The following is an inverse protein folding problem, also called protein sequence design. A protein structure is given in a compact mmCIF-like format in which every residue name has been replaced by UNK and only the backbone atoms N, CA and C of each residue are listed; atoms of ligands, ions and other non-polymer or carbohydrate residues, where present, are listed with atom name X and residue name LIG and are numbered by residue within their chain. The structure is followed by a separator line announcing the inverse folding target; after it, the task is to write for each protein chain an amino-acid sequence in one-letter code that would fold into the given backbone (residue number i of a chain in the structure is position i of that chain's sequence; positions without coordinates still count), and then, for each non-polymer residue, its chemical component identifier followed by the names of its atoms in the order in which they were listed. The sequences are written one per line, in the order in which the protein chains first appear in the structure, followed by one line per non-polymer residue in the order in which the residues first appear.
data_IF_004923775988
#
_entry.id   IF_004923775988
#
_cell.length_a   1.000
_cell.length_b   1.000
_cell.length_c   1.000
_cell.angle_alpha   90.00
_cell.angle_beta   90.00
_cell.angle_gamma   90.00
#
_symmetry.space_group_name_H-M   'P 1'
#
loop_
_entity.id
_entity.type
_entity.pdbx_description
1 polymer ?
#
# COMPACT_ATOMS: atom_id res chain seq x y z
N UNK A 1 7.56 -5.43 -14.52
CA UNK A 1 7.06 -7.22 -15.00
C UNK A 1 7.44 -7.80 -16.03
N UNK A 2 7.89 -6.67 -17.22
CA UNK A 2 8.37 -6.82 -18.56
C UNK A 2 9.82 -7.63 -18.50
N UNK A 3 10.74 -7.02 -17.62
CA UNK A 3 11.90 -7.48 -17.58
C UNK A 3 11.49 -8.57 -16.99
N UNK A 4 10.61 -9.20 -15.41
CA UNK A 4 9.96 -10.48 -14.93
C UNK A 4 10.15 -11.42 -16.27
N UNK A 5 9.25 -11.01 -17.46
CA UNK A 5 8.74 -12.31 -18.02
C UNK A 5 9.58 -12.32 -18.84
N UNK A 6 10.42 -11.76 -19.25
CA UNK A 6 11.73 -11.73 -19.87
C UNK A 6 12.68 -12.87 -19.47
N UNK A 7 13.02 -12.66 -18.10
CA UNK A 7 13.77 -13.43 -17.16
C UNK A 7 13.06 -14.32 -17.10
N UNK A 8 11.68 -14.73 -16.92
CA UNK A 8 11.38 -16.23 -17.29
C UNK A 8 11.11 -17.09 -18.65
N UNK A 9 10.79 -16.34 -19.05
CA UNK A 9 11.14 -17.02 -20.54
C UNK A 9 12.29 -16.86 -20.85
N UNK A 10 13.93 -16.35 -20.25
CA UNK A 10 14.91 -16.68 -20.82
C UNK A 10 15.99 -18.01 -19.68
N UNK A 11 14.77 -17.86 -19.07
CA UNK A 11 15.08 -19.16 -17.79
C UNK A 11 14.40 -20.68 -18.13
N UNK A 12 13.52 -20.02 -18.85
CA UNK A 12 12.61 -21.89 -19.95
C UNK A 12 13.91 -21.61 -21.45
N UNK A 13 14.03 -20.86 -21.92
CA UNK A 13 15.22 -21.25 -22.85
C UNK A 13 16.17 -21.96 -22.93
N UNK A 14 16.75 -21.42 -21.31
CA UNK A 14 18.20 -21.98 -21.02
C UNK A 14 17.95 -23.31 -20.56
N UNK A 15 17.01 -24.02 -20.21
CA UNK A 15 16.09 -25.20 -19.90
C UNK A 15 16.23 -25.42 -18.66
N UNK A 16 16.03 -24.78 -17.56
CA UNK A 16 15.55 -24.12 -16.22
C UNK A 16 14.58 -24.76 -15.92
N UNK A 17 13.77 -25.28 -15.10
CA UNK A 17 12.30 -25.78 -14.89
C UNK A 17 11.72 -24.48 -13.78
N UNK A 18 11.06 -23.71 -14.00
CA UNK A 18 10.38 -22.99 -12.79
C UNK A 18 9.84 -23.62 -11.56
N UNK A 19 9.63 -23.54 -10.45
CA UNK A 19 9.28 -23.38 -9.45
C UNK A 19 8.24 -22.73 -9.06
N UNK A 20 7.54 -23.55 -7.48
CA UNK A 20 6.57 -22.89 -6.74
C UNK A 20 6.88 -21.29 -6.38
N UNK A 21 7.96 -20.66 -6.17
CA UNK A 21 8.40 -19.45 -5.75
C UNK A 21 8.86 -18.58 -6.75
N UNK A 22 8.80 -19.51 -8.00
CA UNK A 22 9.43 -18.31 -9.01
C UNK A 22 7.45 -18.08 -10.10
N UNK A 23 6.49 -18.74 -9.42
CA UNK A 23 5.28 -18.83 -10.02
C UNK A 23 4.69 -17.69 -8.90
N UNK A 24 5.14 -17.43 -7.38
CA UNK A 24 4.18 -16.60 -6.61
C UNK A 24 4.76 -15.71 -6.77
N UNK A 25 6.50 -15.31 -7.82
CA UNK A 25 7.14 -13.69 -7.72
C UNK A 25 5.97 -13.12 -9.07
N UNK A 26 5.69 -14.05 -10.23
CA UNK A 26 4.99 -13.80 -11.41
C UNK A 26 3.93 -13.20 -10.77
N UNK A 27 3.05 -13.96 -10.45
CA UNK A 27 1.58 -13.93 -10.14
C UNK A 27 1.71 -12.83 -9.36
N UNK A 28 2.22 -12.32 -8.49
CA UNK A 28 2.75 -11.37 -7.52
C UNK A 28 2.77 -10.40 -8.25
N UNK A 29 3.61 -10.44 -9.17
CA UNK A 29 4.02 -9.10 -10.19
C UNK A 29 3.05 -8.49 -10.60
N UNK A 30 2.43 -9.52 -11.69
CA UNK A 30 0.94 -9.46 -12.55
C UNK A 30 -0.29 -8.88 -11.65
N UNK A 31 -0.65 -9.13 -10.39
CA UNK A 31 -1.79 -8.93 -9.66
C UNK A 31 -1.09 -6.81 -8.96
N UNK A 32 0.05 -6.93 -9.09
CA UNK A 32 0.95 -5.39 -9.15
C UNK A 32 0.97 -4.46 -10.13
N UNK A 33 0.82 -5.28 -11.63
CA UNK A 33 0.95 -4.18 -12.27
C UNK A 33 -0.59 -4.45 -12.92
N UNK A 34 -1.69 -5.13 -12.64
CA UNK A 34 -2.68 -4.99 -13.40
C UNK A 34 -2.99 -5.94 -14.24
N UNK A 35 -1.99 -7.33 -14.71
CA UNK A 35 -1.80 -7.72 -15.71
C UNK A 35 -2.81 -9.09 -15.42
N UNK A 36 -4.35 -9.09 -15.33
CA UNK A 36 -5.02 -9.60 -14.85
C UNK A 36 -5.02 -11.27 -15.74
N UNK A 37 -5.21 -10.97 -17.05
CA UNK A 37 -5.30 -11.66 -17.72
C UNK A 37 -3.97 -12.73 -18.17
N UNK A 38 -3.13 -12.17 -18.24
CA UNK A 38 -1.78 -12.99 -18.01
C UNK A 38 -1.61 -13.60 -16.79
N UNK A 39 -1.60 -13.00 -15.89
CA UNK A 39 -1.47 -14.05 -14.09
C UNK A 39 -2.43 -14.66 -14.40
N UNK A 40 -3.84 -14.85 -14.76
CA UNK A 40 -4.35 -16.01 -14.83
C UNK A 40 -4.33 -17.08 -16.22
N UNK A 41 -3.54 -16.52 -16.93
CA UNK A 41 -2.61 -17.96 -17.88
C UNK A 41 -1.66 -18.26 -16.97
N UNK A 42 -0.70 -17.49 -16.35
CA UNK A 42 0.33 -17.95 -15.57
C UNK A 42 0.04 -19.34 -15.23
N UNK A 43 -1.17 -18.88 -13.93
CA UNK A 43 -1.48 -19.63 -13.03
C UNK A 43 -2.04 -20.96 -13.26
N UNK A 44 -2.83 -20.79 -14.45
CA UNK A 44 -3.20 -22.09 -15.22
C UNK A 44 -2.32 -22.71 -15.93
N UNK A 45 -1.06 -22.27 -16.67
CA UNK A 45 0.10 -22.70 -16.53
C UNK A 45 0.84 -23.56 -16.17
N UNK A 46 0.72 -23.37 -14.37
CA UNK A 46 1.14 -24.47 -13.73
C UNK A 46 0.95 -25.46 -13.32
N UNK A 47 0.07 -26.03 -13.48
CA UNK A 47 -0.50 -27.70 -13.13
C UNK A 47 -0.22 -27.86 -14.72
N UNK A 48 -0.54 -27.02 -16.00
CA UNK A 48 -0.67 -28.15 -17.13
C UNK A 48 0.68 -28.00 -17.77
N UNK A 49 1.43 -26.82 -17.79
CA UNK A 49 2.69 -26.74 -18.68
C UNK A 49 3.76 -26.71 -17.47
N UNK A 50 3.88 -27.02 -16.09
CA UNK A 50 4.91 -27.41 -15.32
C UNK A 50 4.62 -28.49 -14.48
N UNK A 51 3.68 -28.73 -14.53
CA UNK A 51 3.46 -30.08 -13.29
C UNK A 51 3.17 -29.42 -11.45
N UNK A 52 2.85 -28.35 -11.27
CA UNK A 52 3.13 -27.64 -10.20
C UNK A 52 1.56 -27.33 -9.61
N UNK A 53 1.04 -28.21 -8.63
CA UNK A 53 -0.20 -27.72 -8.03
C UNK A 53 -0.17 -26.22 -6.95
N UNK A 54 -1.26 -25.64 -7.35
CA UNK A 54 -1.06 -24.37 -6.57
C UNK A 54 -1.28 -24.48 -5.02
N UNK A 55 -0.33 -23.93 -4.68
CA UNK A 55 -0.64 -23.41 -2.91
C UNK A 55 -1.30 -22.74 -2.68
N UNK A 56 -1.48 -22.51 -1.35
CA UNK A 56 -2.27 -20.94 -0.59
C UNK A 56 -1.97 -19.91 -1.14
N UNK A 57 -0.40 -19.61 -1.49
CA UNK A 57 0.59 -18.11 -1.57
C UNK A 57 -0.16 -17.83 -3.09
N UNK A 58 -0.21 -19.13 -4.21
CA UNK A 58 -0.51 -19.04 -5.49
C UNK A 58 -1.72 -18.17 -5.73
N UNK A 59 -2.61 -19.42 -4.84
CA UNK A 59 -4.40 -18.67 -4.41
C UNK A 59 -4.67 -17.26 -4.51
N UNK A 60 -3.69 -16.87 -3.42
CA UNK A 60 -3.92 -15.21 -2.51
C UNK A 60 -3.40 -14.78 -3.50
N UNK A 61 -2.38 -14.69 -4.44
CA UNK A 61 -2.20 -13.74 -5.45
C UNK A 61 -2.88 -14.07 -6.74
N UNK A 62 -3.69 -15.02 -6.98
CA UNK A 62 -4.82 -14.89 -7.92
C UNK A 62 -6.41 -14.02 -7.58
N UNK A 63 -6.49 -14.38 -6.43
CA UNK A 63 -7.61 -13.77 -5.65
C UNK A 63 -7.46 -12.11 -5.06
N UNK A 64 -6.07 -12.12 -5.09
CA UNK A 64 -5.90 -10.65 -4.88
C UNK A 64 -5.86 -9.75 -6.24
N UNK A 65 -5.11 -10.57 -7.45
CA UNK A 65 -5.27 -10.13 -8.24
C UNK A 65 -6.67 -9.87 -9.22
N UNK A 66 -7.46 -10.80 -9.28
CA UNK A 66 -9.21 -10.76 -9.45
C UNK A 66 -10.13 -9.60 -9.07
N UNK A 67 -9.52 -9.45 -7.21
CA UNK A 67 -9.93 -8.54 -6.34
C UNK A 67 -9.66 -7.08 -6.81
N UNK A 68 -8.30 -7.10 -7.14
CA UNK A 68 -8.13 -5.36 -7.81
C UNK A 68 -8.79 -5.37 -8.85
N UNK A 69 -8.51 -6.06 -9.58
CA UNK A 69 -9.65 -5.67 -11.10
C UNK A 69 -11.29 -6.05 -11.12
N UNK A 70 -11.42 -5.98 -10.17
CA UNK A 70 -12.85 -5.67 -9.87
C UNK A 70 -13.83 -6.90 -10.20
N UNK A 71 -12.85 -7.74 -10.41
CA UNK A 71 -13.59 -9.12 -10.83
C UNK A 71 -13.94 -10.04 -9.11
N UNK A 72 -14.90 -9.31 -8.25
CA UNK A 72 -15.07 -10.02 -6.96
C UNK A 72 -15.56 -11.00 -6.79
N UNK A 73 -16.71 -11.60 -8.00
CA UNK A 73 -17.18 -12.65 -7.83
C UNK A 73 -17.01 -13.85 -8.75
N UNK A 74 -15.71 -13.95 -9.50
CA UNK A 74 -14.71 -14.49 -9.59
C UNK A 74 -13.67 -14.75 -9.03
N UNK A 75 -13.49 -13.83 -8.18
CA UNK A 75 -12.04 -14.18 -6.75
C UNK A 75 -13.00 -14.95 -5.90
N UNK A 76 -14.57 -14.96 -6.03
CA UNK A 76 -15.06 -15.64 -4.96
C UNK A 76 -15.30 -17.26 -5.03
N UNK A 77 -15.18 -17.16 -6.49
CA UNK A 77 -15.71 -18.48 -7.33
C UNK A 77 -14.10 -19.49 -7.22
N UNK A 78 -13.25 -18.24 -7.13
CA UNK A 78 -11.43 -19.29 -6.75
C UNK A 78 -11.63 -19.66 -5.32
N UNK A 79 -12.37 -18.65 -4.53
CA UNK A 79 -11.90 -18.98 -2.70
C UNK A 79 -13.33 -20.40 -2.53
N UNK A 80 -14.19 -20.28 -2.98
CA UNK A 80 -14.61 -21.80 -3.35
C UNK A 80 -14.17 -23.34 -3.80
N UNK A 81 -13.77 -23.32 -4.97
CA UNK A 81 -13.19 -23.84 -5.72
C UNK A 81 -11.63 -24.53 -5.15
N UNK A 82 -10.97 -23.77 -4.77
CA UNK A 82 -9.63 -23.80 -4.23
C UNK A 82 -9.54 -25.33 -3.34
N UNK A 83 -9.09 -26.47 -3.48
CA UNK A 83 -8.76 -27.76 -2.67
C UNK A 83 -8.39 -27.34 -1.23
N UNK A 84 -8.02 -26.52 -0.31
CA UNK A 84 -7.38 -26.32 1.03
C UNK A 84 -8.57 -24.74 1.39
N UNK A 85 -8.39 -24.64 2.94
CA UNK A 85 -9.17 -23.55 3.42
C UNK A 85 -8.70 -22.26 3.10
N UNK A 86 -9.37 -21.50 2.93
CA UNK A 86 -8.61 -19.68 2.75
C UNK A 86 -8.19 -19.36 3.92
N UNK A 87 -6.73 -19.20 3.35
CA UNK A 87 -5.65 -18.24 4.68
C UNK A 87 -6.71 -16.81 4.86
N UNK A 88 -6.01 -16.30 6.09
CA UNK A 88 -6.23 -14.91 6.63
C UNK A 88 -6.09 -13.53 5.09
N UNK A 89 -4.80 -14.17 4.53
CA UNK A 89 -3.97 -13.67 3.20
C UNK A 89 -5.06 -13.39 2.22
N UNK A 90 -5.69 -14.36 2.13
CA UNK A 90 -6.57 -14.74 0.98
C UNK A 90 -8.49 -13.99 1.27
N UNK A 91 -8.25 -13.90 2.68
CA UNK A 91 -9.81 -13.33 2.92
C UNK A 91 -9.61 -11.75 2.93
N UNK A 92 -8.17 -11.53 3.48
CA UNK A 92 -7.68 -9.70 3.56
C UNK A 92 -7.61 -9.39 1.97
N UNK A 93 -7.49 -10.48 1.19
CA UNK A 93 -7.20 -9.44 -0.29
C UNK A 93 -8.79 -9.12 -0.90
N UNK A 94 -9.11 -10.08 -0.50
CA UNK A 94 -11.30 -9.85 -0.99
C UNK A 94 -11.62 -9.23 -0.04
N UNK A 95 -11.23 -8.67 1.38
CA UNK A 95 -11.87 -7.52 2.40
C UNK A 95 -10.90 -6.29 1.59
N UNK A 96 -10.02 -6.05 1.35
CA UNK A 96 -9.27 -4.90 0.55
C UNK A 96 -10.20 -4.51 -0.66
N UNK A 97 -10.23 -5.31 -1.86
CA UNK A 97 -10.94 -5.15 -2.76
C UNK A 97 -12.35 -5.19 -2.49
N UNK A 98 -13.61 -5.06 -1.26
CA UNK A 98 -14.15 -4.36 -0.86
C UNK A 98 -14.17 -3.24 -0.64
N UNK A 99 -13.09 -2.68 0.06
CA UNK A 99 -12.89 -1.53 0.52
C UNK A 99 -12.80 -0.87 -0.89
N UNK A 100 -11.97 -1.14 -2.08
CA UNK A 100 -11.45 -0.66 -3.25
C UNK A 100 -12.94 -0.11 -4.40
N UNK A 101 -13.82 -1.20 -4.14
CA UNK A 101 -14.81 -1.10 -5.23
C UNK A 101 -16.34 -0.61 -4.18
N UNK A 102 -16.48 -0.58 -2.83
CA UNK A 102 -17.28 -0.19 -1.90
C UNK A 102 -18.26 -1.48 -1.48
N UNK A 103 -18.00 -2.69 -1.64
CA UNK A 103 -18.87 -3.58 -1.23
C UNK A 103 -18.96 -3.60 0.25
N UNK A 104 -19.87 -2.58 0.95
CA UNK A 104 -19.62 -2.61 2.53
C UNK A 104 -20.51 -4.27 2.86
N UNK A 105 -21.62 -4.44 2.57
CA UNK A 105 -22.51 -6.16 3.27
C UNK A 105 -21.15 -7.04 2.68
N UNK A 106 -20.43 -7.19 1.82
CA UNK A 106 -19.32 -7.98 1.55
C UNK A 106 -18.37 -8.57 2.56
N UNK A 107 -17.45 -6.95 2.41
CA UNK A 107 -16.60 -6.62 3.53
C UNK A 107 -16.87 -7.17 5.37
N UNK A 108 -18.69 -6.90 5.65
CA UNK A 108 -18.90 -7.68 6.77
C UNK A 108 -18.71 -8.60 7.07
N UNK A 109 -19.24 -9.81 6.02
CA UNK A 109 -18.99 -11.01 6.39
C UNK A 109 -17.63 -11.37 6.30
N UNK A 110 -16.46 -11.42 5.88
CA UNK A 110 -15.45 -11.36 5.49
C UNK A 110 -14.66 -10.79 6.44
N UNK A 111 -14.92 -10.00 6.97
CA UNK A 111 -13.91 -9.10 8.55
C UNK A 111 -14.56 -10.53 9.57
N UNK A 112 -15.88 -11.07 9.38
CA UNK A 112 -16.65 -11.70 10.52
C UNK A 112 -15.62 -12.80 10.29
N UNK A 113 -15.46 -13.37 9.49
CA UNK A 113 -14.28 -14.66 9.05
C UNK A 113 -13.01 -14.32 9.61
N UNK A 114 -12.37 -13.25 9.26
CA UNK A 114 -10.83 -12.35 9.58
C UNK A 114 -10.84 -12.09 11.54
N UNK A 115 -12.19 -11.86 11.80
CA UNK A 115 -11.91 -12.14 13.29
C UNK A 115 -12.11 -13.32 14.10
N UNK A 116 -12.39 -14.38 13.34
CA UNK A 116 -12.37 -15.25 14.04
C UNK A 116 -10.59 -16.39 13.56
N UNK A 117 -10.11 -16.03 12.44
CA UNK A 117 -9.29 -16.77 12.40
C UNK A 117 -7.82 -16.29 13.15
N UNK A 118 -8.05 -14.56 12.57
CA UNK A 118 -6.71 -14.05 12.91
C UNK A 118 -7.60 -12.40 14.18
N UNK A 119 -8.03 -13.32 15.34
CA UNK A 119 -8.72 -12.08 16.42
C UNK A 119 -7.71 -11.13 16.77
N UNK A 120 -6.81 -11.13 16.87
CA UNK A 120 -5.49 -10.19 17.48
C UNK A 120 -4.97 -9.13 16.22
N UNK A 121 -5.39 -9.33 14.92
CA UNK A 121 -4.61 -8.75 13.96
C UNK A 121 -5.45 -7.49 13.89
N UNK A 122 -4.49 -6.01 13.90
CA UNK A 122 -5.60 -4.93 13.85
C UNK A 122 -5.63 -4.64 12.94
N UNK A 123 -5.05 -4.90 11.91
CA UNK A 123 -5.35 -4.93 10.14
C UNK A 123 -6.77 -4.88 9.74
N UNK A 124 -7.34 -6.03 10.19
CA UNK A 124 -8.40 -6.45 10.02
C UNK A 124 -9.62 -5.48 10.48
N UNK A 125 -9.33 -4.76 11.25
CA UNK A 125 -10.21 -4.20 12.10
C UNK A 125 -10.14 -2.59 11.39
N UNK A 126 -9.13 -2.27 11.51
CA UNK A 126 -8.80 -1.48 10.85
C UNK A 126 -9.13 -1.18 9.15
N UNK A 127 -9.18 -2.29 8.55
CA UNK A 127 -9.50 -2.21 7.57
C UNK A 127 -11.02 -1.96 7.30
N UNK A 128 -11.94 -2.71 7.88
CA UNK A 128 -13.37 -2.96 8.32
C UNK A 128 -14.08 -1.39 8.71
N UNK A 129 -13.31 -0.93 9.58
CA UNK A 129 -13.35 0.59 10.41
C UNK A 129 -13.44 1.28 8.58
N UNK A 130 -12.18 1.31 7.86
CA UNK A 130 -11.83 2.18 6.97
C UNK A 130 -12.94 2.22 5.93
N UNK A 131 -13.36 0.92 5.63
CA UNK A 131 -14.72 0.40 4.69
C UNK A 131 -16.08 1.16 4.90
N UNK A 132 -16.26 1.02 6.64
CA UNK A 132 -17.37 2.12 6.83
C UNK A 132 -16.99 3.54 6.71
N UNK A 133 -16.05 4.10 7.27
CA UNK A 133 -15.15 5.58 6.79
C UNK A 133 -15.67 5.83 5.35
N UNK A 134 -15.08 4.94 4.24
CA UNK A 134 -15.37 4.94 3.05
C UNK A 134 -16.92 5.61 2.86
N UNK A 135 -17.87 4.68 3.09
CA UNK A 135 -19.38 4.68 3.26
C UNK A 135 -20.14 6.19 3.90
N UNK A 136 -19.64 7.02 4.66
CA UNK A 136 -19.88 7.44 5.93
C UNK A 136 -20.18 7.44 7.08
N UNK A 137 -20.14 5.96 7.36
CA UNK A 137 -21.18 5.37 8.13
C UNK A 137 -20.16 5.12 9.48
N UNK A 138 -20.37 6.45 10.32
CA UNK A 138 -19.35 7.03 11.02
C UNK A 138 -20.05 6.21 12.84
N UNK A 139 -21.30 5.33 12.85
CA UNK A 139 -21.25 4.79 13.94
C UNK A 139 -21.03 3.92 13.62
N UNK A 140 -20.76 3.00 13.19
CA UNK A 140 -19.91 1.99 12.51
C UNK A 140 -18.81 2.02 12.83
N UNK A 141 -17.88 2.94 11.68
CA UNK A 141 -16.34 3.27 12.46
C UNK A 141 -16.36 3.22 13.81
N UNK A 142 -17.36 4.08 15.23
CA UNK A 142 -17.07 4.13 16.49
C UNK A 142 -16.99 2.37 16.94
N UNK A 143 -18.17 1.77 17.04
CA UNK A 143 -18.76 0.28 16.84
C UNK A 143 -17.17 -0.37 16.65
N UNK A 144 -16.48 -0.15 15.75
CA UNK A 144 -15.53 -1.19 15.47
C UNK A 144 -14.10 -0.70 16.35
N UNK A 145 -13.99 1.20 16.66
CA UNK A 145 -12.85 1.37 17.64
C UNK A 145 -13.34 0.64 19.17
N UNK A 146 -14.13 1.07 19.40
CA UNK A 146 -15.13 0.55 20.86
C UNK A 146 -14.44 -1.23 20.95
N UNK A 147 -15.23 -1.97 19.57
CA UNK A 147 -14.46 -3.24 19.29
C UNK A 147 -12.88 -3.53 19.57
N UNK A 148 -12.01 -2.85 19.27
CA UNK A 148 -10.77 -3.05 19.48
C UNK A 148 -10.48 -2.70 20.73
N UNK A 149 -11.04 -1.89 21.66
CA UNK A 149 -10.75 -1.32 22.65
C UNK A 149 -10.84 -2.61 23.50
N UNK A 150 -12.15 -2.94 23.73
CA UNK A 150 -12.47 -4.09 24.61
C UNK A 150 -11.50 -5.38 24.39
N UNK A 151 -11.37 -5.55 22.78
CA UNK A 151 -10.31 -6.69 22.93
C UNK A 151 -8.79 -5.90 23.13
N UNK A 152 -8.63 -4.81 23.70
CA UNK A 152 -7.32 -4.34 23.70
C UNK A 152 -6.41 -4.67 22.69
N UNK A 153 -6.98 -4.09 21.25
CA UNK A 153 -6.05 -4.55 19.58
C UNK A 153 -5.50 -3.07 19.87
N UNK A 154 -4.58 -2.92 19.42
CA UNK A 154 -3.72 -1.57 19.28
C UNK A 154 -3.38 -1.36 18.07
N UNK A 155 -3.46 -0.51 17.35
CA UNK A 155 -3.08 -0.18 16.12
C UNK A 155 -2.04 -0.18 16.05
N UNK A 156 -0.25 -0.09 14.94
CA UNK A 156 0.47 1.20 15.13
C UNK A 156 0.55 1.70 14.67
N UNK A 157 1.13 2.90 14.99
CA UNK A 157 1.36 4.44 14.20
C UNK A 157 2.46 4.38 13.21
N UNK A 158 1.55 4.88 12.71
CA UNK A 158 2.67 4.99 10.84
C UNK A 158 4.12 6.07 11.36
N UNK A 159 5.07 5.39 10.73
CA UNK A 159 6.50 5.84 11.34
C UNK A 159 7.50 5.81 9.84
N UNK A 160 8.40 6.46 9.46
CA UNK A 160 9.06 6.39 8.74
C UNK A 160 10.57 7.00 8.63
N UNK A 161 11.39 6.15 8.61
CA UNK A 161 12.75 6.38 8.77
C UNK A 161 13.65 6.83 7.88
N UNK A 162 14.55 7.62 7.72
CA UNK A 162 15.15 8.35 6.75
C UNK A 162 16.81 7.78 7.46
N UNK A 163 17.83 7.25 6.45
CA UNK A 163 19.21 7.20 6.92
C UNK A 163 20.14 8.29 6.30
N UNK A 164 20.87 8.61 7.04
CA UNK A 164 21.70 9.55 6.21
C UNK A 164 22.79 9.38 7.02
N UNK A 165 24.26 9.21 6.11
CA UNK A 165 25.57 8.70 6.57
C UNK A 165 25.22 7.10 7.42
N UNK A 166 25.57 7.44 8.50
CA UNK A 166 25.75 6.19 9.86
C UNK A 166 24.20 6.54 10.55
N UNK A 167 24.11 7.56 10.57
CA UNK A 167 22.49 7.92 11.62
C UNK A 167 21.40 7.07 10.81
N UNK A 168 20.34 6.52 11.66
CA UNK A 168 18.99 6.70 11.30
C UNK A 168 18.38 7.31 12.18
N UNK A 169 17.36 8.14 11.12
CA UNK A 169 16.31 9.01 11.80
C UNK A 169 15.06 8.80 12.04
N UNK A 170 14.17 8.46 12.89
CA UNK A 170 12.98 8.39 12.89
C UNK A 170 11.54 9.42 12.98
N UNK A 171 10.40 9.07 12.09
CA UNK A 171 9.02 10.00 12.08
C UNK A 171 8.03 9.35 12.58
N UNK A 172 7.36 10.11 13.49
CA UNK A 172 5.88 9.69 13.58
C UNK A 172 5.08 10.24 13.66
N UNK A 173 3.65 9.66 13.11
CA UNK A 173 2.53 10.38 12.11
C UNK A 173 1.94 10.56 13.47
N UNK A 174 1.50 12.13 13.37
CA UNK A 174 1.50 12.73 14.66
C UNK A 174 2.18 13.28 15.68
N UNK A 175 3.44 13.11 15.79
CA UNK A 175 4.71 13.33 16.01
C UNK A 175 5.78 14.30 15.29
N UNK A 176 7.23 14.34 15.84
CA UNK A 176 8.13 15.47 15.27
C UNK A 176 7.42 16.87 15.61
N UNK A 177 7.04 17.32 16.44
CA UNK A 177 6.69 18.76 16.59
C UNK A 177 7.70 19.50 16.47
N UNK A 178 8.88 19.25 17.59
CA UNK A 178 9.95 19.88 17.30
C UNK A 178 10.65 20.45 16.15
N UNK A 179 11.13 19.34 15.08
CA UNK A 179 11.56 19.55 13.83
C UNK A 179 10.42 20.72 12.72
N UNK A 180 8.98 19.87 13.08
CA UNK A 180 8.15 20.33 12.40
C UNK A 180 7.75 22.02 11.84
N UNK A 181 7.93 22.76 13.46
CA UNK A 181 8.07 23.63 13.95
C UNK A 181 9.30 24.47 13.48
N UNK A 182 10.84 24.19 13.25
CA UNK A 182 12.31 24.41 12.86
C UNK A 182 12.09 25.51 11.83
N UNK A 183 12.65 26.41 11.76
CA UNK A 183 12.83 27.64 10.83
C UNK A 183 13.15 27.06 9.36
N UNK A 184 13.95 25.85 9.70
CA UNK A 184 14.69 25.23 8.49
C UNK A 184 13.46 24.23 7.67
N UNK A 185 12.76 23.45 8.72
CA UNK A 185 11.41 22.94 8.15
C UNK A 185 10.55 23.76 7.38
N UNK A 186 10.24 24.49 8.04
CA UNK A 186 8.89 25.96 7.46
C UNK A 186 9.28 26.47 5.84
N UNK A 187 10.86 26.53 6.28
CA UNK A 187 11.17 27.46 4.67
C UNK A 187 11.07 26.20 3.68
N UNK A 188 11.73 25.29 3.92
CA UNK A 188 11.68 24.40 3.08
C UNK A 188 10.55 23.85 2.10
N UNK A 189 9.69 23.57 3.45
CA UNK A 189 7.88 23.40 3.53
C UNK A 189 7.51 23.89 2.54
N UNK A 190 7.17 25.15 3.21
CA UNK A 190 6.59 26.20 1.85
C UNK A 190 7.01 26.45 0.89
N UNK A 191 8.31 26.49 0.53
CA UNK A 191 9.08 26.57 -1.01
C UNK A 191 8.45 25.26 -1.72
N UNK A 192 8.62 23.87 -0.88
CA UNK A 192 8.10 22.77 -1.92
C UNK A 192 6.19 22.99 -1.81
N UNK A 193 5.92 23.38 -1.16
CA UNK A 193 4.68 23.50 -1.38
C UNK A 193 3.70 24.66 -2.07
N UNK A 194 4.76 25.92 -2.27
CA UNK A 194 4.37 27.09 -3.26
C UNK A 194 4.64 26.22 -5.01
N UNK A 195 5.59 25.68 -5.39
CA UNK A 195 6.05 24.96 -6.43
C UNK A 195 5.61 23.51 -6.93
N UNK A 196 5.26 23.17 -5.65
CA UNK A 196 3.81 22.08 -6.32
C UNK A 196 2.47 21.93 -6.55
N UNK A 197 1.86 23.47 -5.72
CA UNK A 197 0.47 24.34 -6.22
C UNK A 197 0.82 24.43 -7.57
N UNK A 198 1.64 25.51 -7.90
CA UNK A 198 2.33 25.32 -9.34
C UNK A 198 1.55 24.31 -10.48
N UNK A 199 2.34 22.91 -10.08
CA UNK A 199 1.95 21.71 -10.98
C UNK A 199 0.39 20.86 -10.59
N UNK A 200 -0.12 21.93 -9.54
CA UNK A 200 -1.58 21.20 -9.91
C UNK A 200 -1.66 20.28 -8.60
N UNK A 201 -0.63 20.29 -7.96
CA UNK A 201 -1.13 19.39 -6.23
C UNK A 201 -2.14 20.04 -5.38
N UNK A 202 -3.13 19.29 -4.97
CA UNK A 202 -3.64 20.04 -3.87
C UNK A 202 -3.78 18.42 -2.74
N UNK A 203 -3.85 18.71 -1.39
CA UNK A 203 -3.74 17.83 -0.36
C UNK A 203 -5.42 16.90 -0.53
N UNK A 204 -4.85 15.45 -1.13
CA UNK A 204 -6.67 15.04 -0.62
C UNK A 204 -6.42 14.38 0.71
N UNK A 205 -8.07 15.45 1.28
CA UNK A 205 -7.98 15.02 2.76
C UNK A 205 -8.91 13.87 2.71
N UNK A 206 -9.51 12.85 1.52
CA UNK A 206 -10.24 11.91 1.75
C UNK A 206 -9.48 10.76 2.44
N UNK A 207 -8.16 10.40 2.03
CA UNK A 207 -7.75 9.59 2.93
C UNK A 207 -7.78 9.69 4.49
N UNK A 208 -8.09 10.54 5.07
CA UNK A 208 -8.46 11.23 6.81
C UNK A 208 -9.90 10.44 6.75
N UNK A 209 -9.54 9.33 7.92
CA UNK A 209 -10.95 8.28 7.82
C UNK A 209 -11.24 8.63 9.13
N UNK A 210 -11.27 9.82 9.49
CA UNK A 210 -11.77 10.54 10.74
C UNK A 210 -12.77 11.98 10.36
N UNK A 211 -13.90 11.36 11.07
CA UNK A 211 -15.02 12.50 11.38
C UNK A 211 -14.64 14.09 12.09
N UNK A 212 -13.99 14.88 11.40
CA UNK A 212 -13.25 15.79 12.03
C UNK A 212 -13.29 17.11 11.20
N UNK A 213 -13.14 18.59 10.94
CA UNK A 213 -13.57 19.18 10.16
C UNK A 213 -12.10 19.31 8.90
N UNK A 214 -12.47 19.90 7.85
CA UNK A 214 -11.09 19.44 6.74
C UNK A 214 -10.23 20.83 7.13
N UNK A 215 -9.84 21.35 7.54
CA UNK A 215 -8.54 22.29 8.07
C UNK A 215 -7.56 21.14 8.50
N UNK A 216 -8.07 20.42 9.80
CA UNK A 216 -7.76 19.66 10.20
C UNK A 216 -7.29 18.33 9.70
N UNK A 217 -8.10 17.89 8.74
CA UNK A 217 -7.76 16.82 7.74
C UNK A 217 -6.46 17.09 7.26
N UNK A 218 -6.66 18.74 6.42
CA UNK A 218 -5.24 18.82 6.14
C UNK A 218 -4.52 18.68 6.63
N UNK A 219 -4.26 19.17 7.87
CA UNK A 219 -3.35 19.66 8.76
C UNK A 219 -2.68 17.82 9.08
N UNK A 220 -3.47 17.13 9.20
CA UNK A 220 -3.52 15.74 9.51
C UNK A 220 -2.47 14.87 8.48
N UNK A 221 -3.29 15.07 7.38
CA UNK A 221 -2.69 14.50 6.19
C UNK A 221 -1.06 15.07 5.87
N UNK A 222 -0.77 15.89 5.93
CA UNK A 222 0.37 17.11 5.49
C UNK A 222 0.90 16.80 6.92
N UNK A 223 0.87 16.43 7.86
CA UNK A 223 1.69 15.70 9.26
C UNK A 223 2.33 14.92 9.32
N UNK A 224 1.96 13.35 7.92
CA UNK A 224 2.39 12.03 8.31
C UNK A 224 3.62 11.78 7.72
N UNK A 225 4.18 11.01 8.33
CA UNK A 225 6.38 10.66 8.68
C UNK A 225 6.71 10.62 7.43
N UNK A 226 5.99 9.90 6.68
CA UNK A 226 6.48 10.22 4.97
C UNK A 226 7.08 11.97 4.58
N UNK A 227 6.83 12.45 4.87
CA UNK A 227 6.66 13.85 4.14
C UNK A 227 7.59 14.72 5.44
N UNK A 228 7.19 14.48 6.58
CA UNK A 228 8.53 14.72 7.71
C UNK A 228 10.10 14.36 6.94
N UNK A 229 9.97 12.90 6.49
CA UNK A 229 11.26 11.98 6.33
C UNK A 229 11.73 12.66 4.92
N UNK A 230 10.81 13.06 4.14
CA UNK A 230 11.36 13.50 2.68
C UNK A 230 11.92 14.91 2.99
N UNK A 231 11.39 16.01 4.04
CA UNK A 231 11.54 17.56 4.09
C UNK A 231 12.99 17.15 5.21
N UNK A 232 13.16 16.33 6.10
CA UNK A 232 14.20 16.10 6.61
C UNK A 232 15.78 15.30 5.58
N UNK A 233 14.90 14.53 4.82
CA UNK A 233 16.14 14.21 3.46
C UNK A 233 16.59 15.27 2.73
N UNK A 234 15.21 16.36 2.38
CA UNK A 234 15.84 17.75 1.69
C UNK A 234 16.75 18.49 2.44
N UNK A 235 15.97 18.43 3.33
CA UNK A 235 17.61 19.77 4.61
C UNK A 235 18.85 18.97 4.34
N UNK A 236 19.11 17.53 4.93
CA UNK A 236 20.36 17.15 5.68
C UNK A 236 21.38 16.34 4.62
N UNK A 237 20.73 16.26 3.05
CA UNK A 237 21.55 15.98 1.85
C UNK A 237 21.80 16.54 0.95
N UNK A 238 23.11 16.76 0.22
CA UNK A 238 23.34 17.27 -0.55
C UNK A 238 22.61 17.15 -2.02
N UNK A 239 22.48 18.35 -2.67
CA UNK A 239 21.89 18.55 -4.13
C UNK A 239 22.06 17.24 -5.16
N UNK A 240 20.95 17.08 -5.75
CA UNK A 240 21.29 15.70 -6.50
C UNK A 240 21.09 14.44 -5.82
N UNK A 241 21.28 14.08 -4.62
CA UNK A 241 21.20 12.77 -4.03
C UNK A 241 19.48 12.21 -3.83
N UNK A 242 19.52 10.69 -4.07
CA UNK A 242 18.42 9.94 -3.69
C UNK A 242 17.61 10.22 -2.49
N UNK A 243 16.99 10.66 -1.99
CA UNK A 243 16.56 10.55 -0.86
C UNK A 243 15.57 9.23 -0.31
N UNK A 244 16.09 8.13 0.44
CA UNK A 244 15.71 7.36 0.96
C UNK A 244 14.88 6.87 1.82
N UNK A 245 13.46 6.71 2.09
CA UNK A 245 12.93 6.33 3.02
C UNK A 245 12.47 4.50 3.02
N UNK A 246 11.85 4.62 4.59
CA UNK A 246 11.33 3.58 4.96
C UNK A 246 10.00 3.70 5.53
N UNK A 247 9.02 2.96 5.04
CA UNK A 247 7.71 3.17 5.95
C UNK A 247 6.99 1.79 6.37
N UNK A 248 6.86 1.52 7.28
CA UNK A 248 6.09 0.61 8.20
C UNK A 248 4.69 0.11 7.62
N UNK A 249 3.76 1.01 7.66
CA UNK A 249 2.33 1.12 6.65
C UNK A 249 2.55 1.13 5.15
N UNK A 250 1.48 0.48 4.12
CA UNK A 250 1.79 0.81 3.26
C UNK A 250 1.36 2.46 3.05
N UNK A 251 2.13 3.03 1.86
CA UNK A 251 1.84 4.48 2.01
C UNK A 251 0.14 4.93 1.70
N UNK A 252 -0.49 6.75 1.69
CA UNK A 252 -1.64 6.48 1.47
C UNK A 252 -1.59 7.34 -0.19
N UNK A 253 -2.66 7.33 -0.26
CA UNK A 253 -2.72 7.92 -1.79
C UNK A 253 -2.39 9.16 -1.71
N UNK A 254 -2.83 10.10 -0.70
CA UNK A 254 -2.24 11.66 -1.10
C UNK A 254 -0.44 11.63 -0.53
N UNK A 255 0.03 11.03 0.28
CA UNK A 255 1.25 11.28 0.53
C UNK A 255 2.29 10.16 -0.86
N UNK A 256 1.63 9.32 -2.03
CA UNK A 256 1.75 8.94 -3.20
C UNK A 256 1.64 10.30 -4.16
N UNK A 257 1.05 10.76 -4.34
CA UNK A 257 0.40 11.89 -5.29
C UNK A 257 1.66 12.81 -4.58
N UNK A 258 1.76 13.53 -3.34
CA UNK A 258 2.45 14.12 -2.93
C UNK A 258 4.07 13.99 -3.21
N UNK A 259 4.81 12.67 -3.27
CA UNK A 259 5.49 12.59 -3.29
C UNK A 259 6.40 12.37 -4.59
N UNK A 260 5.01 12.55 -5.81
CA UNK A 260 5.34 12.69 -7.14
C UNK A 260 5.75 14.34 -8.05
N UNK A 261 4.84 14.88 -6.93
CA UNK A 261 5.21 16.07 -6.94
C UNK A 261 6.47 17.13 -6.20
N UNK A 262 6.87 16.37 -5.06
CA UNK A 262 7.93 16.54 -4.40
C UNK A 262 9.22 15.94 -4.92
N UNK A 263 9.18 15.30 -5.58
CA UNK A 263 10.22 14.36 -6.63
C UNK A 263 10.38 15.68 -7.91
N UNK A 264 9.38 16.52 -8.59
CA UNK A 264 9.73 17.08 -9.48
C UNK A 264 9.86 18.64 -8.79
N UNK A 265 9.51 19.18 -7.75
CA UNK A 265 9.56 20.31 -7.49
C UNK A 265 11.54 20.42 -6.55
N UNK A 266 11.38 19.88 -5.93
CA UNK A 266 12.78 19.10 -5.45
C UNK A 266 14.16 19.08 -6.25
N UNK A 267 13.59 18.48 -7.94
CA UNK A 267 14.40 17.73 -8.60
C UNK A 267 15.49 16.71 -8.11
N UNK A 268 14.37 15.90 -7.41
CA UNK A 268 15.24 14.92 -6.69
C UNK A 268 14.43 13.56 -6.95
N UNK A 269 15.32 12.82 -6.83
CA UNK A 269 14.83 11.00 -6.72
C UNK A 269 14.41 11.37 -5.30
N UNK A 270 13.17 10.20 -5.17
CA UNK A 270 12.92 9.92 -3.94
C UNK A 270 12.44 8.64 -4.13
N UNK A 271 13.18 7.53 -3.08
CA UNK A 271 12.71 6.56 -2.91
C UNK A 271 11.70 5.88 -1.66
N UNK A 272 11.10 5.62 -1.74
CA UNK A 272 10.18 4.98 -0.74
C UNK A 272 9.72 3.71 -0.33
N UNK A 273 10.48 3.03 0.86
CA UNK A 273 9.84 1.28 0.41
C UNK A 273 8.88 1.70 1.33
N UNK A 274 8.06 0.81 1.41
CA UNK A 274 6.75 0.76 2.14
C UNK A 274 6.77 -1.01 2.50
N UNK A 275 5.41 -1.42 2.95
CA UNK A 275 5.37 -2.86 3.08
C UNK A 275 5.17 -3.72 2.37
N UNK A 276 4.84 -3.28 1.21
CA UNK A 276 4.59 -4.14 -0.11
C UNK A 276 5.81 -4.23 -1.38
N UNK A 277 6.38 -2.84 -1.43
CA UNK A 277 7.19 -2.46 -2.45
C UNK A 277 8.08 -1.44 -2.36
N UNK A 278 9.08 -0.93 -3.59
CA UNK A 278 9.48 0.25 -3.74
C UNK A 278 8.94 1.20 -4.61
N UNK A 279 8.77 2.12 -4.11
CA UNK A 279 8.37 3.36 -4.86
C UNK A 279 9.27 4.35 -5.37
N UNK A 280 9.66 4.40 -6.72
CA UNK A 280 10.65 5.22 -6.93
C UNK A 280 10.00 6.44 -7.93
N UNK A 281 9.98 7.61 -7.04
CA UNK A 281 9.98 9.08 -7.59
C UNK A 281 10.37 9.67 -8.16
N UNK A 282 10.47 10.37 -9.78
CA UNK A 282 11.27 10.85 -9.95
C UNK A 282 10.45 12.22 -11.00
N UNK A 283 10.59 13.13 -11.40
CA UNK A 283 10.08 13.72 -12.01
C UNK A 283 8.72 14.10 -12.51
N UNK A 284 7.60 13.74 -11.10
CA UNK A 284 6.58 13.73 -11.16
C UNK A 284 6.02 12.46 -11.58
N UNK A 285 6.31 10.98 -11.35
CA UNK A 285 6.04 9.87 -12.10
C UNK A 285 6.55 8.87 -10.78
N UNK A 286 5.92 7.66 -10.17
CA UNK A 286 6.36 6.90 -9.52
C UNK A 286 6.30 5.57 -10.52
N UNK A 287 7.69 4.79 -10.12
CA UNK A 287 7.44 3.30 -11.27
C UNK A 287 6.62 2.64 -10.54
N UNK A 288 5.30 2.94 -9.60
CA UNK A 288 4.39 1.90 -9.84
C UNK A 288 3.10 2.29 -11.39
N UNK A 289 3.14 3.18 -11.87
CA UNK A 289 2.50 3.68 -12.67
C UNK A 289 1.14 3.67 -11.91
N UNK A 290 1.25 4.43 -10.68
CA UNK A 290 -0.22 4.71 -9.99
C UNK A 290 -0.84 3.46 -9.65
N UNK A 291 -0.40 2.09 -9.96
CA UNK A 291 -1.11 0.49 -9.58
C UNK A 291 -0.29 0.05 -8.29
N UNK A 292 -1.13 0.14 -7.66
CA UNK A 292 -0.26 0.01 -6.14
C UNK A 292 -1.19 -0.67 -5.17
#
# INVERSE_FOLDING_TARGET
MTEAMRAFEQMSEAGFRADEVTFISLLSGCSHAGMTNEGQILFDSMRTGFGIDPNLEHYACLVDMLGRAGRIEEALKVVKKMPMEPSGSIWGSLLNSCRLHGYVSLAEVIAKLLFKIEPSNPGNYVMLSNIYANAGMWDRVKLVRELMEIRGIKKEAGSSWVQIRDRVHSFVAGGGFEFRNSDKYRKVWNELTKEMEKSGYTPDTGVVLHDINEEMKVEWVCGHSERLATVFGLIHTGSGLPIRITKNLRVCTDCHAWMKHASKASKRKIILRDTNRFHHFHEGKCSCNDYW
#
